data_IF_289948101115
#
_entry.id   IF_289948101115
#
_cell.length_a   1.000
_cell.length_b   1.000
_cell.length_c   1.000
_cell.angle_alpha   90.00
_cell.angle_beta   90.00
_cell.angle_gamma   90.00
#
_symmetry.space_group_name_H-M   'P 1'
#
loop_
_entity.id
_entity.type
_entity.pdbx_description
1 polymer ?
#
# COMPACT_ATOMS: atom_id res chain seq x y z
N UNK A 1 -14.37 21.87 -8.52
CA UNK A 1 -13.71 21.31 -8.75
C UNK A 1 -13.20 20.37 -8.36
N UNK A 2 -13.25 19.85 -8.28
CA UNK A 2 -12.41 19.60 -8.11
C UNK A 2 -12.02 18.87 -8.03
N UNK A 3 -11.93 18.85 -7.64
CA UNK A 3 -11.08 18.34 -8.18
C UNK A 3 -10.38 17.78 -7.64
N UNK A 4 -10.01 17.19 -7.92
CA UNK A 4 -9.73 16.27 -7.95
C UNK A 4 -9.31 15.71 -8.29
N UNK A 5 -8.88 15.02 -8.48
CA UNK A 5 -8.73 14.53 -9.41
C UNK A 5 -8.23 13.71 -9.13
N UNK A 6 -7.99 14.10 -9.25
CA UNK A 6 -7.27 12.79 -9.91
C UNK A 6 -6.35 12.36 -8.94
N UNK A 7 -6.43 11.23 -8.66
CA UNK A 7 -5.72 10.57 -8.40
C UNK A 7 -5.33 9.58 -8.80
N UNK A 8 -4.49 9.77 -9.27
CA UNK A 8 -3.30 9.01 -10.17
C UNK A 8 -2.72 7.88 -9.39
N UNK A 9 -3.46 6.63 -9.14
CA UNK A 9 -2.74 5.89 -8.22
C UNK A 9 -1.65 5.04 -8.60
N UNK A 10 -0.54 4.63 -8.06
CA UNK A 10 0.18 3.29 -8.98
C UNK A 10 -0.34 2.24 -8.99
N UNK A 11 0.64 1.23 -9.98
CA UNK A 11 0.02 -0.10 -9.59
C UNK A 11 0.64 -0.82 -9.58
N UNK A 12 0.62 -2.27 -8.73
CA UNK A 12 2.25 -2.96 -8.98
C UNK A 12 1.05 -4.15 -8.79
N UNK A 13 1.96 -5.48 -9.45
CA UNK A 13 1.31 -6.48 -9.47
C UNK A 13 1.81 -7.52 -8.27
N UNK A 14 1.07 -8.36 -7.97
CA UNK A 14 1.19 -9.04 -6.66
C UNK A 14 1.89 -10.35 -6.95
N UNK A 15 2.60 -10.89 -6.49
CA UNK A 15 3.65 -12.63 -6.86
C UNK A 15 3.57 -12.71 -6.05
N UNK A 16 3.55 -14.29 -5.78
CA UNK A 16 3.88 -15.08 -4.80
C UNK A 16 5.15 -15.26 -4.30
N UNK A 17 5.41 -15.19 -2.65
CA UNK A 17 6.20 -14.35 -2.03
C UNK A 17 7.26 -16.10 -2.31
N UNK A 18 6.97 -16.99 -2.69
CA UNK A 18 7.59 -18.67 -2.64
C UNK A 18 6.53 -19.50 -3.02
N UNK A 19 6.85 -20.46 -3.74
CA UNK A 19 6.56 -21.48 -4.79
C UNK A 19 5.11 -21.76 -3.76
N UNK A 20 5.51 -22.45 -2.86
CA UNK A 20 4.63 -22.75 -1.51
C UNK A 20 4.19 -22.06 -0.52
N UNK A 21 4.45 -20.70 -1.13
CA UNK A 21 3.74 -19.96 0.43
C UNK A 21 2.11 -19.18 -0.17
N UNK A 22 1.30 -19.43 0.93
CA UNK A 22 0.38 -18.39 0.47
C UNK A 22 0.39 -16.96 1.14
N UNK A 23 2.17 -16.68 1.23
CA UNK A 23 2.04 -15.17 1.53
C UNK A 23 2.60 -14.30 -0.18
N UNK A 24 2.00 -13.32 -0.03
CA UNK A 24 2.20 -12.81 -1.09
C UNK A 24 3.41 -11.12 -1.10
N UNK A 25 3.65 -10.85 -2.33
CA UNK A 25 4.46 -9.86 -2.06
C UNK A 25 3.71 -8.70 -3.13
N UNK A 26 4.63 -7.38 -3.32
CA UNK A 26 4.61 -6.50 -4.30
C UNK A 26 5.78 -5.55 -4.13
N UNK A 27 5.82 -5.09 -4.82
CA UNK A 27 6.68 -3.31 -4.91
C UNK A 27 6.21 -2.14 -4.15
N UNK A 28 6.47 -1.84 -3.81
CA UNK A 28 5.73 -0.31 -2.91
C UNK A 28 6.47 0.38 -3.52
N UNK A 29 5.68 1.06 -4.59
CA UNK A 29 5.54 2.18 -5.21
C UNK A 29 7.11 3.32 -5.03
N UNK A 30 7.78 4.07 -5.79
CA UNK A 30 8.85 4.76 -5.07
C UNK A 30 8.39 5.90 -4.78
N UNK A 31 7.29 6.10 -5.40
CA UNK A 31 6.79 7.48 -4.86
C UNK A 31 6.29 7.63 -3.60
N UNK A 32 5.71 6.37 -3.34
CA UNK A 32 5.00 6.32 -1.94
C UNK A 32 6.25 6.12 -0.96
N UNK A 33 7.23 5.27 -1.31
CA UNK A 33 8.11 4.93 -0.03
C UNK A 33 9.10 6.66 0.08
N UNK A 34 8.95 7.46 -0.92
CA UNK A 34 9.72 9.05 -0.87
C UNK A 34 8.90 9.30 -0.12
N UNK A 35 7.32 10.11 -0.38
CA UNK A 35 6.68 10.73 0.32
C UNK A 35 6.68 10.61 1.92
N UNK A 36 6.60 8.95 2.16
CA UNK A 36 6.24 8.72 3.60
C UNK A 36 7.64 7.96 4.23
N UNK A 37 8.75 8.37 3.60
CA UNK A 37 10.33 8.03 4.31
C UNK A 37 10.33 7.14 4.68
N UNK A 38 10.18 5.97 3.69
CA UNK A 38 9.59 4.89 4.42
C UNK A 38 11.37 4.25 4.21
N UNK A 39 11.86 3.05 5.52
CA UNK A 39 13.23 2.66 5.43
C UNK A 39 12.80 1.40 5.30
N UNK A 40 14.17 0.22 5.21
CA UNK A 40 14.16 -1.07 5.64
C UNK A 40 14.10 -1.55 6.78
N UNK A 41 13.14 -2.58 6.85
CA UNK A 41 12.63 -2.93 8.58
C UNK A 41 11.84 -2.02 9.02
N UNK A 42 11.04 -1.21 8.63
CA UNK A 42 9.99 0.00 9.11
C UNK A 42 8.64 -0.75 8.83
N UNK A 43 7.97 -0.90 9.80
CA UNK A 43 6.79 -1.67 10.08
C UNK A 43 5.68 -1.13 9.50
N UNK A 44 4.75 -1.67 9.23
CA UNK A 44 3.33 -1.05 8.69
C UNK A 44 2.26 -1.75 9.35
N UNK A 45 1.42 -0.86 9.16
CA UNK A 45 0.04 -1.44 10.10
C UNK A 45 -0.75 -1.34 8.84
N UNK A 46 -1.28 -2.85 8.91
CA UNK A 46 -2.36 -3.11 7.91
C UNK A 46 -3.94 -2.95 8.15
N UNK A 47 -4.87 -2.16 7.43
CA UNK A 47 -6.24 -1.72 8.60
C UNK A 47 -7.33 -2.23 6.65
N UNK A 48 -7.65 -2.64 7.50
CA UNK A 48 -9.71 -2.71 6.16
C UNK A 48 -10.17 -1.96 6.82
N UNK A 49 -10.49 -1.02 6.17
CA UNK A 49 -11.88 -0.14 5.52
C UNK A 49 -12.80 -0.46 4.79
N UNK A 50 -14.12 -0.10 5.15
CA UNK A 50 -15.31 -0.29 4.29
C UNK A 50 -15.89 1.31 4.12
N UNK A 51 -15.80 1.78 3.21
CA UNK A 51 -16.06 3.46 2.74
C UNK A 51 -16.90 3.43 1.68
N UNK A 52 -18.23 3.90 1.81
CA UNK A 52 -19.35 3.78 0.48
C UNK A 52 -19.18 2.47 0.03
N UNK A 53 -19.26 1.62 0.48
CA UNK A 53 -20.04 -0.08 0.14
C UNK A 53 -18.75 -0.47 -0.83
N UNK A 54 -17.51 0.38 -0.41
CA UNK A 54 -16.45 -0.24 -0.95
C UNK A 54 -15.34 -0.76 -0.03
N UNK A 55 -14.64 -2.00 0.35
CA UNK A 55 -13.85 -2.50 1.25
C UNK A 55 -12.12 -1.86 0.41
N UNK A 56 -11.38 -1.19 1.31
CA UNK A 56 -10.24 -0.72 1.17
C UNK A 56 -9.36 -1.06 1.55
N UNK A 57 -8.14 -0.89 1.54
CA UNK A 57 -6.54 -1.62 2.62
C UNK A 57 -6.27 -0.34 2.84
N UNK A 58 -5.69 0.33 3.70
CA UNK A 58 -5.34 1.20 4.41
C UNK A 58 -3.90 0.72 5.11
N UNK A 59 -2.87 1.51 4.46
CA UNK A 59 -1.35 0.61 5.40
C UNK A 59 -0.76 1.86 6.05
N UNK A 60 -0.12 1.69 6.89
CA UNK A 60 0.13 2.90 7.80
C UNK A 60 1.57 2.75 8.51
N UNK A 61 2.32 4.02 8.11
CA UNK A 61 4.17 3.28 8.29
C UNK A 61 3.61 3.59 10.18
N UNK A 62 4.44 2.58 10.92
CA UNK A 62 4.52 3.15 12.03
C UNK A 62 5.76 3.92 12.00
N UNK A 63 5.44 4.84 13.04
CA UNK A 63 6.81 5.87 13.65
C UNK A 63 6.82 5.69 14.65
N UNK A 64 8.41 5.59 15.24
CA UNK A 64 8.98 5.48 16.30
C UNK A 64 9.28 6.45 17.27
#
# INVERSE_FOLDING_TARGET
MSRIKSEKGEVTIIASATPKSQSLRTTIPLGIVRQFGLKEKQRLNWTIRVNENKMVIEVTPEVE
#
